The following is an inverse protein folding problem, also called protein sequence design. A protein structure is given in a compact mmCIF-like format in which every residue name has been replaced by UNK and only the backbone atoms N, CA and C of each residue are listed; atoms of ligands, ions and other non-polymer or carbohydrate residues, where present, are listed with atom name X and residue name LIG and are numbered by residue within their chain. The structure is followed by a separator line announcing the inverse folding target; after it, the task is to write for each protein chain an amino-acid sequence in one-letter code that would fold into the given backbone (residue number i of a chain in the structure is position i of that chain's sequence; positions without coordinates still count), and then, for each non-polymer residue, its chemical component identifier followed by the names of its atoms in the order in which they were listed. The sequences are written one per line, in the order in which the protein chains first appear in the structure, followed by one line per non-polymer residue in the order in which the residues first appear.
data_IF_125403791683
#
_entry.id   IF_125403791683
#
_cell.length_a   1.000
_cell.length_b   1.000
_cell.length_c   1.000
_cell.angle_alpha   90.00
_cell.angle_beta   90.00
_cell.angle_gamma   90.00
#
_symmetry.space_group_name_H-M   'P 1'
#
loop_
_entity.id
_entity.type
_entity.pdbx_description
1 polymer ?
#
# COMPACT_ATOMS: atom_id res chain seq x y z
N UNK A 1 -21.68 11.26 1.37
CA UNK A 1 -20.47 11.00 1.21
C UNK A 1 -19.71 10.08 2.75
N UNK A 2 -20.18 8.62 2.91
CA UNK A 2 -20.00 8.65 3.96
C UNK A 2 -18.15 8.28 4.59
N UNK A 3 -17.95 9.62 5.00
CA UNK A 3 -16.10 9.87 5.22
C UNK A 3 -15.88 9.64 6.72
N UNK A 4 -15.23 7.97 6.61
CA UNK A 4 -15.35 7.69 8.55
C UNK A 4 -13.74 7.79 8.58
N UNK A 5 -13.65 9.20 9.11
CA UNK A 5 -11.86 9.60 9.22
C UNK A 5 -11.83 9.39 10.82
N UNK A 6 -10.37 8.93 10.79
CA UNK A 6 -9.74 8.37 12.38
C UNK A 6 -10.05 9.92 13.09
N UNK A 7 -10.14 9.59 14.30
CA UNK A 7 -9.17 11.04 15.39
C UNK A 7 -8.45 11.92 15.14
N UNK A 8 -6.97 11.04 14.13
CA UNK A 8 -6.15 11.95 13.66
C UNK A 8 -6.13 11.15 12.31
N UNK A 9 -5.86 11.74 11.14
CA UNK A 9 -5.73 12.18 9.81
C UNK A 9 -4.26 12.65 9.90
N UNK A 10 -3.42 11.09 8.85
CA UNK A 10 -1.90 11.71 8.43
C UNK A 10 -1.69 11.58 7.19
N UNK A 11 -0.89 12.23 6.36
CA UNK A 11 -0.22 11.88 4.80
C UNK A 11 1.37 12.25 5.22
N UNK A 12 1.83 11.59 4.55
CA UNK A 12 3.28 12.04 4.01
C UNK A 12 3.86 11.51 2.97
N UNK A 13 4.31 12.36 2.29
CA UNK A 13 4.53 12.53 0.52
C UNK A 13 5.98 12.17 1.16
N UNK A 14 7.12 11.74 0.00
CA UNK A 14 8.73 11.71 -0.16
C UNK A 14 9.04 11.41 -1.19
N UNK A 15 9.82 12.56 -2.21
CA UNK A 15 10.50 12.24 -3.02
C UNK A 15 11.87 11.76 -3.31
N UNK A 16 12.38 10.81 -3.58
CA UNK A 16 13.75 10.46 -3.54
C UNK A 16 14.81 11.13 -5.08
N UNK A 17 15.64 11.41 -5.24
CA UNK A 17 16.18 12.17 -5.76
C UNK A 17 15.94 13.42 -6.23
N UNK A 18 14.92 14.06 -5.42
CA UNK A 18 14.19 15.38 -6.15
C UNK A 18 14.95 15.80 -7.10
N UNK A 19 15.99 16.31 -7.03
CA UNK A 19 16.97 16.85 -7.97
C UNK A 19 17.67 16.37 -9.32
N UNK A 20 17.35 15.11 -8.72
CA UNK A 20 17.67 14.21 -11.00
C UNK A 20 16.04 14.07 -11.63
N UNK A 21 15.78 15.28 -12.62
CA UNK A 21 14.78 15.44 -13.51
C UNK A 21 14.93 13.84 -14.52
N UNK A 22 16.36 13.66 -14.92
CA UNK A 22 16.83 12.27 -15.72
C UNK A 22 15.75 11.01 -14.64
N UNK A 23 16.03 10.82 -13.41
CA UNK A 23 16.06 9.88 -12.47
C UNK A 23 14.71 8.93 -12.95
N UNK A 24 15.16 7.38 -13.17
CA UNK A 24 13.75 6.59 -13.53
C UNK A 24 12.84 6.42 -12.11
N UNK A 25 12.02 6.58 -12.07
CA UNK A 25 10.82 6.47 -10.82
C UNK A 25 9.71 5.48 -10.50
N UNK A 26 9.12 5.10 -9.13
CA UNK A 26 8.65 4.38 -8.90
C UNK A 26 8.01 4.99 -7.88
N UNK A 27 6.75 4.57 -7.95
CA UNK A 27 5.78 5.53 -6.57
C UNK A 27 4.66 4.15 -5.63
N UNK A 28 5.28 4.02 -4.27
CA UNK A 28 4.58 3.61 -3.51
C UNK A 28 3.94 4.44 -3.18
N UNK A 29 2.46 3.89 -2.94
CA UNK A 29 1.21 4.38 -2.72
C UNK A 29 0.40 2.84 -1.46
N UNK A 30 0.71 3.52 0.09
CA UNK A 30 -0.56 3.29 1.20
C UNK A 30 -0.21 3.76 2.27
N UNK A 31 -0.20 2.65 3.66
CA UNK A 31 -0.30 3.22 4.54
C UNK A 31 0.58 3.41 5.21
N UNK A 32 0.46 3.20 6.84
CA UNK A 32 2.01 2.63 7.79
C UNK A 32 2.89 1.61 7.64
N UNK A 33 2.08 1.18 7.22
CA UNK A 33 2.66 -0.79 6.60
C UNK A 33 3.56 -0.38 5.38
N UNK A 34 3.09 0.02 4.25
CA UNK A 34 4.29 0.72 2.77
C UNK A 34 4.91 1.87 3.36
N UNK A 35 4.64 3.03 4.63
CA UNK A 35 5.74 3.95 5.25
C UNK A 35 6.45 3.00 5.86
N UNK A 36 6.67 1.92 6.64
CA UNK A 36 7.30 1.35 7.39
C UNK A 36 8.36 0.81 6.83
N UNK A 37 8.17 0.45 5.30
CA UNK A 37 9.26 -0.63 4.62
C UNK A 37 10.07 0.27 3.77
N UNK A 38 9.29 1.59 3.44
CA UNK A 38 10.01 2.74 2.19
C UNK A 38 11.05 2.82 2.46
N UNK A 39 12.01 2.67 3.01
CA UNK A 39 13.60 3.28 3.36
C UNK A 39 14.20 1.90 2.58
N UNK A 40 13.26 0.49 3.22
CA UNK A 40 14.17 -1.01 2.72
C UNK A 40 14.33 -0.89 1.58
N UNK A 41 12.83 -0.33 0.67
CA UNK A 41 13.15 -0.56 -0.25
C UNK A 41 13.35 0.82 -1.26
N UNK A 42 13.52 1.50 -0.99
CA UNK A 42 14.22 2.48 -1.75
C UNK A 42 16.05 2.34 -1.41
N UNK A 43 16.24 1.90 -0.39
CA UNK A 43 18.01 1.85 -0.50
C UNK A 43 18.33 0.65 -1.24
N UNK A 44 17.35 -0.90 -1.47
CA UNK A 44 17.62 -1.91 -2.05
C UNK A 44 17.37 -1.73 -3.52
N UNK A 45 16.76 -0.45 -4.22
CA UNK A 45 16.43 -0.01 -5.36
C UNK A 45 17.01 0.70 -6.31
N UNK A 46 17.70 1.33 -5.07
CA UNK A 46 18.50 2.73 -5.52
C UNK A 46 19.40 3.20 -6.91
N UNK A 47 19.84 1.65 -7.12
CA UNK A 47 20.97 1.85 -8.19
C UNK A 47 20.00 1.36 -9.21
N UNK A 48 18.34 1.50 -9.66
CA UNK A 48 17.97 1.17 -10.35
C UNK A 48 17.05 1.97 -10.88
N UNK A 49 16.36 2.61 -9.78
CA UNK A 49 15.11 4.20 -9.97
C UNK A 49 15.48 5.08 -8.64
N UNK A 50 14.79 6.01 -8.48
CA UNK A 50 14.13 6.90 -7.47
C UNK A 50 13.10 6.17 -6.97
N UNK A 51 12.53 5.45 -5.83
CA UNK A 51 11.68 5.32 -5.28
C UNK A 51 10.69 6.66 -4.47
N UNK A 52 9.80 6.98 -4.66
CA UNK A 52 8.64 8.08 -4.33
C UNK A 52 7.59 7.71 -2.97
N UNK A 53 7.14 8.08 -2.45
CA UNK A 53 6.05 7.72 -1.68
C UNK A 53 4.51 8.50 -1.50
N UNK A 54 4.15 7.63 -1.32
CA UNK A 54 2.61 8.79 -0.63
C UNK A 54 1.99 7.54 0.61
N UNK A 55 2.70 8.11 1.79
CA UNK A 55 1.46 7.06 2.86
C UNK A 55 0.72 7.67 3.59
N UNK A 56 -0.90 7.60 3.62
CA UNK A 56 -2.09 7.96 4.16
C UNK A 56 -2.18 7.20 5.14
N UNK A 57 -2.87 8.19 6.01
CA UNK A 57 -4.35 7.36 7.05
C UNK A 57 -5.46 7.12 6.20
N UNK A 58 -5.53 7.94 5.37
CA UNK A 58 -7.10 7.90 4.60
C UNK A 58 -7.35 6.51 3.76
N UNK A 59 -8.77 6.33 3.54
CA UNK A 59 -9.30 5.10 2.91
C UNK A 59 -9.54 5.85 1.69
N UNK A 60 -9.03 4.76 0.74
CA UNK A 60 -9.77 5.11 -0.61
C UNK A 60 -11.27 5.77 -0.88
N UNK A 61 -12.19 5.70 -0.07
CA UNK A 61 -13.52 6.55 0.23
C UNK A 61 -13.33 8.42 0.28
N UNK A 62 -12.16 8.38 0.99
CA UNK A 62 -12.17 9.70 1.94
C UNK A 62 -12.00 10.56 0.27
N UNK A 63 -12.58 11.75 -0.14
CA UNK A 63 -12.27 12.43 -0.84
C UNK A 63 -10.98 13.25 -0.98
N UNK A 64 -10.58 13.61 -0.18
CA UNK A 64 -9.46 13.95 0.33
C UNK A 64 -8.15 13.28 -0.15
N UNK A 65 -8.28 12.13 -0.46
CA UNK A 65 -7.36 11.08 -0.97
C UNK A 65 -7.03 11.07 -2.72
N UNK A 66 -8.03 11.82 -2.80
CA UNK A 66 -7.79 12.47 -4.52
C UNK A 66 -6.78 13.52 -4.38
N UNK A 67 -6.81 14.66 -3.30
CA UNK A 67 -5.89 15.29 -3.53
C UNK A 67 -4.74 14.81 -3.39
N UNK A 68 -4.64 13.90 -2.23
CA UNK A 68 -2.84 13.35 -2.13
C UNK A 68 -2.90 12.62 -3.18
N UNK A 69 -2.93 12.11 -3.96
CA UNK A 69 -3.24 11.08 -4.81
C UNK A 69 -2.92 12.36 -6.34
N UNK A 70 -3.56 13.04 -6.61
CA UNK A 70 -3.10 14.40 -7.44
C UNK A 70 -1.47 15.04 -7.48
N UNK A 71 -1.77 15.19 -6.40
CA UNK A 71 0.11 15.96 -4.98
C UNK A 71 0.92 15.10 -6.22
N UNK A 72 1.00 13.85 -5.76
CA UNK A 72 1.98 12.57 -6.19
C UNK A 72 2.02 12.25 -7.94
N UNK A 73 0.93 12.18 -8.53
CA UNK A 73 0.85 11.60 -9.82
C UNK A 73 1.21 12.94 -10.76
N UNK A 74 1.15 13.78 -10.24
CA UNK A 74 1.24 15.17 -11.58
C UNK A 74 2.56 15.67 -11.30
N UNK A 75 3.39 15.90 -9.62
CA UNK A 75 4.62 15.86 -9.70
C UNK A 75 5.54 15.45 -10.86
N UNK A 76 5.91 14.43 -10.65
CA UNK A 76 6.46 13.37 -11.59
C UNK A 76 5.95 12.28 -12.11
N UNK A 77 6.70 11.65 -13.53
CA UNK A 77 6.27 10.12 -14.47
C UNK A 77 6.71 8.97 -13.58
N UNK A 78 6.20 8.36 -13.23
CA UNK A 78 6.42 7.36 -12.60
C UNK A 78 6.26 5.68 -13.14
N UNK A 79 7.29 5.07 -13.31
CA UNK A 79 7.28 3.97 -14.95
C UNK A 79 6.56 2.79 -14.20
N UNK A 80 6.56 2.64 -12.24
CA UNK A 80 5.93 1.36 -11.64
C UNK A 80 4.85 2.32 -10.66
N UNK A 81 3.83 1.76 -10.65
CA UNK A 81 2.81 2.75 -9.19
C UNK A 81 2.60 0.93 -8.75
N UNK A 82 2.50 1.02 -7.28
CA UNK A 82 2.68 -0.05 -6.37
C UNK A 82 1.58 0.79 -5.26
N UNK A 83 0.72 0.01 -4.98
CA UNK A 83 -0.83 0.43 -4.66
C UNK A 83 -1.27 -0.49 -3.34
N UNK A 84 -1.67 0.11 -2.22
CA UNK A 84 -1.86 -0.51 -1.00
C UNK A 84 -3.00 0.33 -0.21
N UNK A 85 -4.19 -0.20 -0.12
CA UNK A 85 -5.01 0.61 0.71
C UNK A 85 -6.10 -0.02 1.07
N UNK A 86 -6.17 -0.30 2.62
CA UNK A 86 -7.55 -1.17 3.01
C UNK A 86 -6.92 -1.32 4.88
N UNK A 87 -6.41 -0.67 5.35
CA UNK A 87 -6.39 -1.04 7.32
C UNK A 87 -7.00 0.26 7.66
N UNK A 88 -6.90 1.31 6.97
CA UNK A 88 -8.05 2.62 7.66
C UNK A 88 -9.03 2.03 7.14
N UNK A 89 -10.55 2.94 7.60
CA UNK A 89 -11.84 3.36 7.74
C UNK A 89 -12.24 1.95 7.56
N UNK A 90 -12.01 0.80 8.61
CA UNK A 90 -12.71 -0.30 8.83
C UNK A 90 -14.22 -0.32 8.84
N UNK A 91 -14.80 0.78 9.44
CA UNK A 91 -16.04 0.86 9.20
C UNK A 91 -16.95 1.11 8.01
N UNK A 92 -16.03 1.67 7.00
CA UNK A 92 -16.55 1.53 5.63
C UNK A 92 -16.78 0.28 4.38
N UNK A 93 -18.55 0.56 4.35
CA UNK A 93 -19.49 -0.25 3.61
C UNK A 93 -17.68 -1.10 2.83
N UNK A 94 -18.60 -2.86 2.61
CA UNK A 94 -17.49 -3.17 1.43
C UNK A 94 -17.60 -2.78 0.21
N UNK A 95 -19.02 -2.94 -0.37
CA UNK A 95 -19.46 -2.46 -1.76
C UNK A 95 -18.95 -0.82 -1.34
N UNK A 96 -18.92 -0.08 -0.91
CA UNK A 96 -18.06 1.30 -1.38
C UNK A 96 -17.00 1.40 -1.14
N UNK A 97 -16.39 0.70 -0.52
CA UNK A 97 -14.57 0.38 -0.72
C UNK A 97 -14.07 -0.31 -1.89
N UNK A 98 -15.30 -1.54 -2.53
CA UNK A 98 -14.98 -1.71 -4.01
C UNK A 98 -15.02 -0.94 -5.03
N UNK A 99 -16.11 -0.17 -4.69
CA UNK A 99 -16.45 0.95 -6.01
C UNK A 99 -15.09 1.69 -5.99
N UNK A 100 -14.96 2.46 -5.28
CA UNK A 100 -13.88 3.19 -4.82
C UNK A 100 -12.68 2.92 -4.85
N UNK A 101 -12.26 1.50 -4.66
CA UNK A 101 -11.00 0.99 -4.97
C UNK A 101 -10.68 0.93 -6.50
N UNK A 102 -11.82 0.53 -6.98
CA UNK A 102 -11.76 0.40 -8.71
C UNK A 102 -11.26 1.51 -9.26
N UNK A 103 -12.23 2.97 -9.00
CA UNK A 103 -11.99 4.13 -9.17
C UNK A 103 -10.41 4.62 -9.12
N UNK A 104 -10.20 4.37 -8.01
CA UNK A 104 -8.47 4.59 -7.64
C UNK A 104 -7.78 4.08 -8.92
N UNK A 105 -7.61 2.37 -9.17
CA UNK A 105 -6.87 1.60 -9.92
C UNK A 105 -7.07 2.38 -10.94
N UNK A 106 -8.11 2.82 -11.78
CA UNK A 106 -8.22 2.96 -13.25
C UNK A 106 -7.47 4.32 -13.10
N UNK A 107 -7.63 5.24 -12.17
CA UNK A 107 -7.27 6.25 -12.13
C UNK A 107 -5.26 6.12 -12.51
N UNK A 108 -4.85 5.76 -11.31
CA UNK A 108 -3.64 4.84 -11.46
C UNK A 108 -3.02 4.61 -13.11
N UNK A 109 -4.15 3.41 -13.30
CA UNK A 109 -3.22 3.06 -14.90
C UNK A 109 -3.67 4.17 -15.74
N UNK A 110 -4.30 5.65 -15.61
CA UNK A 110 -3.52 6.64 -16.56
C UNK A 110 -2.65 7.05 -16.56
N UNK A 111 -1.43 7.13 -15.32
CA UNK A 111 -0.64 7.51 -15.18
C UNK A 111 1.11 6.68 -15.10
N UNK A 112 0.12 5.34 -15.32
CA UNK A 112 1.61 4.26 -15.26
C UNK A 112 0.93 3.14 -15.52
N UNK A 113 1.77 2.47 -16.84
CA UNK A 113 1.26 1.58 -17.48
C UNK A 113 1.81 -0.20 -16.72
N UNK A 114 2.22 -0.07 -15.50
CA UNK A 114 2.18 -0.71 -14.69
C UNK A 114 1.82 -0.39 -13.35
N UNK A 115 1.12 -1.03 -13.21
CA UNK A 115 0.45 -0.90 -12.06
C UNK A 115 0.49 -2.22 -10.67
N UNK A 116 1.00 -2.67 -9.95
CA UNK A 116 1.32 -3.37 -8.90
C UNK A 116 0.11 -3.10 -8.00
N UNK A 117 -1.07 -4.33 -7.47
CA UNK A 117 -1.86 -3.88 -6.31
C UNK A 117 -1.18 -4.82 -5.58
N UNK A 118 -1.22 -4.36 -4.13
CA UNK A 118 -0.98 -5.34 -2.94
C UNK A 118 -2.37 -5.99 -1.82
N UNK A 119 -2.20 -6.61 -1.61
CA UNK A 119 -3.14 -7.08 -0.49
C UNK A 119 -2.75 -6.81 0.75
N UNK A 120 -3.61 -6.43 1.80
CA UNK A 120 -3.50 -5.25 3.37
C UNK A 120 -3.15 -6.62 3.95
N UNK A 121 -1.87 -6.77 4.90
CA UNK A 121 -1.38 -7.24 6.11
C UNK A 121 -2.87 -8.21 6.85
N UNK A 122 -2.49 -8.80 7.79
CA UNK A 122 -3.63 -9.31 8.55
C UNK A 122 -3.35 -8.43 10.06
N UNK A 123 -4.25 -8.32 10.33
CA UNK A 123 -4.88 -7.69 11.91
C UNK A 123 -4.84 -8.68 12.99
N UNK A 124 -4.11 -8.42 14.27
CA UNK A 124 -3.45 -9.37 14.91
C UNK A 124 -4.21 -8.59 16.20
N UNK A 125 -4.61 -9.31 17.48
CA UNK A 125 -5.03 -8.45 18.96
C UNK A 125 -3.77 -8.34 19.51
N UNK A 126 -3.57 -7.12 20.09
CA UNK A 126 -2.50 -6.06 20.48
C UNK A 126 -2.12 -7.49 21.60
N UNK A 127 -0.35 -7.66 21.74
CA UNK A 127 0.20 -8.09 22.55
C UNK A 127 0.08 -9.44 22.61
N UNK A 128 -0.66 -10.13 21.35
CA UNK A 128 -0.98 -11.20 20.67
C UNK A 128 -0.98 -11.93 19.60
N UNK A 129 0.74 -11.53 18.77
CA UNK A 129 0.81 -11.28 17.36
C UNK A 129 0.51 -12.88 16.73
N UNK A 130 -0.05 -14.01 17.52
CA UNK A 130 -0.54 -15.10 17.21
C UNK A 130 -2.38 -14.95 16.52
N UNK A 131 -2.63 -14.06 17.14
CA UNK A 131 -4.23 -14.18 17.62
C UNK A 131 -5.01 -13.02 16.37
N UNK A 132 -5.03 -13.50 15.65
CA UNK A 132 -6.50 -12.66 14.94
C UNK A 132 -7.36 -11.58 15.17
N UNK A 133 -7.61 -10.32 15.61
CA UNK A 133 -8.77 -9.54 15.48
C UNK A 133 -9.47 -9.71 14.80
N UNK A 134 -10.69 -9.76 15.38
CA UNK A 134 -12.12 -9.99 15.11
C UNK A 134 -12.07 -8.81 13.64
N UNK A 135 -10.99 -7.82 13.72
CA UNK A 135 -11.50 -6.65 12.50
C UNK A 135 -10.24 -7.10 11.16
N UNK A 136 -9.76 -8.77 11.02
CA UNK A 136 -9.49 -9.05 10.12
C UNK A 136 -10.06 -9.33 9.09
N UNK A 137 -11.31 -9.61 9.53
CA UNK A 137 -12.74 -10.19 8.75
C UNK A 137 -12.67 -9.57 7.72
N UNK A 138 -13.22 -7.91 7.87
CA UNK A 138 -13.16 -7.14 7.24
C UNK A 138 -11.70 -6.60 5.86
N UNK A 139 -10.64 -6.85 6.48
CA UNK A 139 -9.04 -7.38 5.59
C UNK A 139 -9.06 -8.44 4.42
N UNK A 140 -9.62 -9.24 4.89
CA UNK A 140 -10.43 -10.44 4.22
C UNK A 140 -11.17 -10.30 3.23
N UNK A 141 -11.78 -9.30 3.37
CA UNK A 141 -12.82 -8.95 2.38
C UNK A 141 -12.43 -7.94 1.40
N UNK A 142 -11.58 -6.75 1.68
CA UNK A 142 -10.77 -6.24 1.49
C UNK A 142 -9.83 -6.70 0.58
N UNK A 143 -8.86 -7.50 0.66
CA UNK A 143 -8.03 -8.73 -0.07
C UNK A 143 -8.73 -9.10 -1.14
N UNK A 144 -9.80 -9.76 -0.95
CA UNK A 144 -10.71 -10.27 -2.22
C UNK A 144 -11.39 -8.86 -2.88
N UNK A 145 -11.67 -8.09 -2.57
CA UNK A 145 -11.36 -6.95 -3.68
C UNK A 145 -10.34 -6.64 -4.45
N UNK A 146 -8.99 -6.22 -3.70
CA UNK A 146 -7.88 -6.25 -4.13
C UNK A 146 -7.82 -7.03 -5.56
N UNK A 147 -8.07 -8.54 -5.13
CA UNK A 147 -7.73 -9.40 -5.98
C UNK A 147 -8.40 -9.47 -7.15
N UNK A 148 -9.73 -9.67 -7.02
CA UNK A 148 -10.71 -9.14 -7.95
C UNK A 148 -10.37 -7.71 -9.02
N UNK A 149 -9.71 -6.46 -8.25
CA UNK A 149 -9.33 -5.59 -9.17
C UNK A 149 -7.56 -5.97 -9.99
N UNK A 150 -7.42 -6.66 -9.05
CA UNK A 150 -6.13 -7.39 -10.04
C UNK A 150 -6.21 -8.36 -11.64
N UNK A 151 -7.45 -9.08 -10.87
CA UNK A 151 -7.95 -9.69 -12.38
C UNK A 151 -9.10 -9.45 -13.57
N UNK A 152 -9.53 -8.67 -12.91
CA UNK A 152 -10.18 -7.35 -14.09
C UNK A 152 -9.50 -6.56 -14.88
N UNK A 153 -8.33 -6.22 -14.38
CA UNK A 153 -7.45 -5.32 -15.08
C UNK A 153 -6.39 -5.88 -15.58
N UNK A 154 -6.51 -7.16 -15.31
CA UNK A 154 -4.94 -7.87 -15.69
C UNK A 154 -3.37 -7.27 -14.76
N UNK A 155 -3.69 -7.02 -14.03
CA UNK A 155 -2.17 -6.12 -13.20
C UNK A 155 -1.29 -6.96 -12.21
N UNK A 156 -0.55 -7.03 -11.90
CA UNK A 156 0.66 -7.92 -11.05
C UNK A 156 0.05 -7.69 -9.63
N UNK A 157 0.03 -8.13 -9.14
CA UNK A 157 -0.46 -8.44 -7.50
C UNK A 157 0.87 -9.12 -6.86
N UNK A 158 0.86 -8.08 -5.24
CA UNK A 158 1.28 -8.70 -4.66
C UNK A 158 0.54 -9.30 -3.28
N UNK A 159 0.53 -10.35 -3.12
CA UNK A 159 -0.39 -11.05 -2.27
C UNK A 159 0.15 -11.84 -0.99
N UNK A 160 0.91 -10.60 -0.03
CA UNK A 160 1.42 -11.36 0.62
C UNK A 160 1.08 -11.49 2.12
N UNK A 161 -0.57 -11.37 1.88
CA UNK A 161 -1.39 -11.66 2.94
C UNK A 161 -0.99 -12.76 3.75
N UNK A 162 -0.87 -14.08 3.55
CA UNK A 162 -0.51 -15.20 3.54
C UNK A 162 0.68 -15.71 4.12
N UNK A 163 1.43 -14.84 3.45
CA UNK A 163 2.81 -14.83 3.96
C UNK A 163 3.13 -14.58 5.46
N UNK A 164 2.47 -12.98 5.45
CA UNK A 164 3.20 -12.48 6.55
C UNK A 164 2.04 -13.33 7.74
N UNK A 165 0.29 -13.86 7.63
CA UNK A 165 -0.19 -14.63 8.08
C UNK A 165 0.69 -15.88 8.90
N UNK A 166 1.92 -16.68 8.31
CA UNK A 166 2.65 -17.73 8.45
C UNK A 166 3.84 -17.28 9.50
N UNK A 167 3.58 -16.03 9.62
CA UNK A 167 5.17 -15.60 10.56
C UNK A 167 5.02 -14.54 11.62
N UNK A 168 3.89 -14.72 12.75
CA UNK A 168 3.42 -14.30 13.81
C UNK A 168 4.73 -13.51 14.34
N UNK A 169 6.08 -13.98 14.68
CA UNK A 169 7.02 -13.43 15.14
C UNK A 169 7.75 -12.14 14.37
N UNK A 170 7.60 -11.85 13.36
CA UNK A 170 7.48 -10.50 12.43
C UNK A 170 7.10 -9.26 12.57
N UNK A 171 5.88 -9.76 13.99
CA UNK A 171 4.86 -8.51 14.03
C UNK A 171 5.55 -7.85 15.50
N UNK A 172 5.08 -6.65 15.26
CA UNK A 172 4.57 -6.04 16.73
C UNK A 172 4.05 -5.88 17.49
N UNK A 173 3.63 -5.69 18.77
CA UNK A 173 2.79 -6.03 19.78
C UNK A 173 1.46 -5.08 19.75
N UNK A 174 1.41 -3.99 18.64
CA UNK A 174 -0.02 -3.41 19.04
C UNK A 174 -0.62 -3.66 17.73
N UNK A 175 -0.10 -4.92 17.44
CA UNK A 175 -1.63 -5.75 16.11
C UNK A 175 -1.33 -5.24 14.75
N UNK A 176 -1.22 -4.16 14.50
CA UNK A 176 -0.47 -3.77 13.00
C UNK A 176 0.67 -3.38 12.66
N UNK A 177 1.28 -3.31 13.02
CA UNK A 177 3.19 -3.00 12.57
C UNK A 177 3.68 -4.22 13.28
N UNK A 178 5.19 -4.17 12.34
CA UNK A 178 5.97 -5.06 12.05
C UNK A 178 7.52 -4.68 12.79
N UNK A 179 7.99 -5.77 13.52
CA UNK A 179 9.58 -5.32 13.85
C UNK A 179 10.66 -4.64 12.62
N UNK A 180 11.62 -4.32 12.92
CA UNK A 180 12.21 -4.04 12.15
C UNK A 180 13.24 -4.84 10.87
N UNK A 181 12.65 -6.47 11.66
CA UNK A 181 13.29 -7.46 11.06
C UNK A 181 11.96 -7.72 9.87
N UNK A 182 10.67 -8.01 10.52
CA UNK A 182 9.91 -8.26 9.53
C UNK A 182 9.18 -7.22 8.19
N UNK A 183 9.93 -5.80 8.53
CA UNK A 183 10.13 -4.84 7.73
C UNK A 183 11.05 -5.14 6.41
N UNK A 184 12.23 -5.63 6.80
CA UNK A 184 12.77 -5.98 5.76
C UNK A 184 12.61 -7.48 4.98
N UNK A 185 12.44 -7.82 5.69
CA UNK A 185 11.23 -9.28 5.05
C UNK A 185 10.02 -8.41 3.76
N UNK A 186 9.51 -8.29 4.61
CA UNK A 186 8.06 -7.35 3.74
C UNK A 186 8.93 -6.72 2.51
N UNK A 187 10.08 -5.64 2.59
CA UNK A 187 10.83 -4.90 1.67
C UNK A 187 11.09 -5.82 0.37
N UNK A 188 11.79 -6.55 0.80
CA UNK A 188 12.22 -7.73 0.25
C UNK A 188 11.33 -8.37 -0.92
N UNK A 189 10.20 -8.52 -0.33
CA UNK A 189 8.78 -9.28 -0.97
C UNK A 189 8.35 -8.17 -2.47
N UNK A 190 8.77 -6.64 -1.35
CA UNK A 190 8.35 -5.58 -3.16
C UNK A 190 8.91 -5.68 -3.95
N UNK A 191 10.54 -5.53 -3.42
CA UNK A 191 11.52 -5.82 -4.48
C UNK A 191 11.52 -6.50 -5.11
N UNK A 192 11.23 -8.04 -5.14
CA UNK A 192 11.16 -8.99 -6.12
C UNK A 192 9.97 -9.56 -6.97
N UNK A 193 9.02 -8.46 -6.62
CA UNK A 193 8.15 -7.92 -7.64
C UNK A 193 8.66 -6.48 -8.53
N UNK A 194 8.79 -5.54 -8.27
CA UNK A 194 9.16 -4.16 -8.70
C UNK A 194 10.59 -4.79 -9.66
N UNK A 195 11.64 -5.56 -9.32
CA UNK A 195 12.72 -5.68 -10.23
C UNK A 195 12.53 -6.31 -11.69
N UNK A 196 11.39 -6.95 -10.99
CA UNK A 196 10.69 -7.53 -12.64
C UNK A 196 10.22 -6.94 -13.39
N UNK A 197 10.14 -5.61 -12.85
CA UNK A 197 8.73 -4.94 -14.05
C UNK A 197 9.71 -3.54 -14.64
N UNK A 198 10.57 -3.33 -13.55
CA UNK A 198 12.05 -2.73 -14.16
C UNK A 198 12.70 -3.02 -15.42
#
# INVERSE_FOLDING_TARGET
MICNREKTEWVNYMWHNANDDSAKRILLIGDSITKGIYNDVSDLLQNYVATDLLASSRVVTDPVFDTDLEAVLVDYTHEIIYFNNGLHGIDVPINLFEEAFFDKVELLMKYSKKVVLATCTPITEKNKPQILSPKNDVVLKRNEVIRKAADKFSLSLNDWYDFILSCPFYRANDGYHYTEEGKRVQAKLVCNILTKLI
#
